data_IF_903410366833
#
_entry.id   IF_903410366833
#
_cell.length_a   1.000
_cell.length_b   1.000
_cell.length_c   1.000
_cell.angle_alpha   90.00
_cell.angle_beta   90.00
_cell.angle_gamma   90.00
#
_symmetry.space_group_name_H-M   'P 1'
#
loop_
_entity.id
_entity.type
_entity.pdbx_description
1 polymer ?
#
# COMPACT_ATOMS: atom_id res chain seq x y z
N UNK A 1 73.82 -37.73 9.92
CA UNK A 1 72.84 -37.45 9.30
C UNK A 1 72.02 -37.95 8.48
N UNK A 2 70.88 -38.18 8.91
CA UNK A 2 69.77 -39.32 7.79
C UNK A 2 69.13 -38.62 6.87
N UNK A 3 69.79 -39.11 5.70
CA UNK A 3 69.48 -38.38 4.44
C UNK A 3 67.58 -39.35 4.48
N UNK A 4 66.49 -38.38 4.29
CA UNK A 4 65.14 -38.31 3.85
C UNK A 4 65.33 -39.76 2.66
N UNK A 5 64.87 -40.56 2.96
CA UNK A 5 64.84 -41.44 1.47
C UNK A 5 63.00 -41.16 1.57
N UNK A 6 62.85 -40.55 -0.09
CA UNK A 6 61.33 -40.92 -0.30
C UNK A 6 61.03 -39.27 -1.29
N UNK A 7 60.22 -39.53 -2.48
CA UNK A 7 60.22 -38.43 -3.36
C UNK A 7 59.36 -37.25 -2.42
N UNK A 8 60.70 -35.96 -2.64
CA UNK A 8 59.58 -34.93 -1.91
C UNK A 8 59.20 -34.39 -2.61
N UNK A 9 57.87 -35.06 -2.33
CA UNK A 9 56.75 -33.83 -3.10
C UNK A 9 56.77 -32.28 -2.34
N UNK A 10 57.26 -31.31 -2.99
CA UNK A 10 57.62 -30.05 -2.19
C UNK A 10 55.90 -29.56 -1.40
N UNK A 11 55.82 -29.94 -0.20
CA UNK A 11 55.28 -29.01 0.31
C UNK A 11 55.50 -27.60 0.19
N UNK A 12 54.16 -27.08 0.31
CA UNK A 12 54.93 -25.13 1.00
C UNK A 12 55.07 -25.01 2.15
N UNK A 13 55.08 -25.77 3.08
CA UNK A 13 55.42 -25.52 4.54
C UNK A 13 57.15 -26.03 4.86
N UNK A 14 57.94 -25.46 4.80
CA UNK A 14 59.29 -25.78 5.24
C UNK A 14 59.89 -25.70 6.71
N UNK A 15 60.38 -26.83 7.46
CA UNK A 15 61.59 -26.03 8.12
C UNK A 15 63.06 -26.47 7.15
N UNK A 16 63.11 -25.13 7.20
CA UNK A 16 64.59 -25.11 6.30
C UNK A 16 65.90 -25.92 6.62
N UNK A 17 65.63 -25.46 8.14
CA UNK A 17 66.97 -26.34 8.80
C UNK A 17 66.84 -26.96 10.52
N UNK A 18 67.11 -27.49 11.29
CA UNK A 18 66.77 -27.86 12.71
C UNK A 18 67.03 -26.93 13.62
N UNK A 19 66.84 -25.68 13.42
CA UNK A 19 66.76 -24.22 14.10
C UNK A 19 65.22 -23.59 13.80
N UNK A 20 64.53 -24.07 12.91
CA UNK A 20 63.73 -23.51 12.73
C UNK A 20 62.81 -24.44 13.99
N UNK A 21 61.67 -23.45 14.76
CA UNK A 21 61.19 -23.80 15.89
C UNK A 21 59.59 -24.25 15.10
N UNK A 22 59.06 -23.71 14.07
CA UNK A 22 57.84 -23.57 13.83
C UNK A 22 58.20 -23.95 12.10
N UNK A 23 57.52 -24.64 11.38
CA UNK A 23 57.14 -24.62 10.04
C UNK A 23 56.04 -23.53 9.47
N UNK A 24 57.41 -22.85 8.35
CA UNK A 24 57.36 -21.57 7.69
C UNK A 24 56.77 -21.50 6.15
N UNK A 25 56.24 -20.94 5.31
CA UNK A 25 55.88 -20.65 3.89
C UNK A 25 55.98 -19.22 3.46
N UNK A 26 56.87 -19.01 2.68
CA UNK A 26 56.49 -17.48 1.89
C UNK A 26 55.20 -17.11 1.51
N UNK A 27 54.60 -16.12 2.06
CA UNK A 27 53.48 -15.61 1.69
C UNK A 27 52.81 -15.54 0.29
N UNK A 28 53.77 -15.28 -0.51
CA UNK A 28 53.92 -15.86 -2.60
C UNK A 28 53.33 -17.32 -2.47
N UNK A 29 53.99 -18.04 -1.38
CA UNK A 29 53.70 -19.42 -1.82
C UNK A 29 52.36 -19.98 -1.40
N UNK A 30 51.29 -19.40 -1.01
CA UNK A 30 50.42 -19.81 -0.19
C UNK A 30 48.56 -19.51 -1.11
N UNK A 31 48.22 -20.33 -1.64
CA UNK A 31 47.06 -19.74 -2.37
C UNK A 31 46.06 -19.45 -1.47
N UNK A 32 45.91 -18.19 -1.92
CA UNK A 32 44.68 -17.12 -1.59
C UNK A 32 45.01 -16.45 -0.07
N UNK A 33 46.41 -16.34 -0.15
CA UNK A 33 47.10 -15.71 1.27
C UNK A 33 47.20 -14.33 0.41
N UNK A 34 48.20 -13.65 1.15
CA UNK A 34 48.60 -12.28 1.33
C UNK A 34 49.18 -12.21 0.75
N UNK A 35 49.70 -11.28 -0.27
CA UNK A 35 50.71 -11.40 -1.55
C UNK A 35 51.31 -9.28 -1.77
N UNK A 36 52.49 -9.53 -2.46
CA UNK A 36 53.49 -8.16 -1.87
C UNK A 36 53.83 -8.06 -3.39
N UNK A 37 54.02 -7.33 -4.52
CA UNK A 37 53.81 -7.35 -5.67
C UNK A 37 54.64 -5.92 -5.91
N UNK A 38 55.57 -5.76 -7.00
CA UNK A 38 56.35 -4.67 -7.38
C UNK A 38 55.18 -3.21 -7.69
N UNK A 39 54.20 -3.50 -8.56
CA UNK A 39 53.46 -3.23 -9.76
C UNK A 39 52.21 -3.88 -9.54
N UNK A 40 51.27 -2.96 -10.56
CA UNK A 40 49.94 -3.42 -10.38
C UNK A 40 50.01 -4.31 -11.89
N UNK A 41 50.85 -4.43 -12.71
CA UNK A 41 50.52 -5.52 -13.66
C UNK A 41 51.50 -6.96 -13.00
N UNK A 42 52.11 -6.43 -11.70
CA UNK A 42 52.88 -7.95 -11.35
C UNK A 42 51.92 -8.39 -10.66
N UNK A 43 50.73 -7.66 -9.91
CA UNK A 43 49.82 -8.47 -9.20
C UNK A 43 48.53 -8.99 -9.91
N UNK A 44 48.40 -8.01 -11.34
CA UNK A 44 47.48 -8.78 -12.32
C UNK A 44 48.16 -10.06 -13.22
N UNK A 45 49.38 -10.11 -13.30
CA UNK A 45 50.61 -11.17 -13.40
C UNK A 45 49.95 -12.38 -12.47
N UNK A 46 49.79 -12.84 -11.02
CA UNK A 46 49.27 -13.37 -10.31
C UNK A 46 48.46 -14.87 -11.11
N UNK A 47 49.28 -16.06 -11.19
CA UNK A 47 48.44 -17.13 -11.58
C UNK A 47 47.47 -17.69 -11.48
N UNK A 48 46.69 -18.22 -11.89
CA UNK A 48 44.97 -18.31 -11.80
C UNK A 48 45.02 -19.61 -10.21
N UNK A 49 46.15 -20.14 -10.85
CA UNK A 49 46.54 -21.55 -9.48
C UNK A 49 46.65 -20.95 -8.04
N UNK A 50 46.67 -19.83 -7.72
CA UNK A 50 47.40 -19.07 -6.97
C UNK A 50 46.41 -18.24 -6.26
N UNK A 51 45.24 -18.01 -6.89
CA UNK A 51 44.15 -16.80 -6.78
C UNK A 51 42.92 -17.78 -5.75
N UNK A 52 42.45 -17.00 -4.82
CA UNK A 52 41.23 -17.49 -3.99
C UNK A 52 40.26 -15.61 -3.94
N UNK A 53 39.36 -16.08 -3.89
CA UNK A 53 38.26 -15.02 -3.57
C UNK A 53 38.24 -14.77 -1.90
N UNK A 54 38.86 -13.00 -2.08
CA UNK A 54 39.07 -12.89 -0.81
C UNK A 54 40.77 -12.48 -0.89
N UNK A 55 41.54 -12.50 -1.66
CA UNK A 55 42.81 -12.72 -1.64
C UNK A 55 43.27 -11.41 -1.48
N UNK A 56 44.49 -11.02 -0.75
CA UNK A 56 44.97 -9.61 -0.83
C UNK A 56 46.19 -8.90 -1.06
N UNK A 57 46.61 -8.33 -2.18
CA UNK A 57 47.77 -7.75 -2.51
C UNK A 57 48.13 -6.43 -2.26
N UNK A 58 49.26 -6.44 -1.26
CA UNK A 58 49.95 -4.96 -1.75
C UNK A 58 50.41 -4.60 -3.03
N UNK A 59 50.45 -3.58 -3.59
CA UNK A 59 51.28 -3.04 -4.41
C UNK A 59 52.28 -1.62 -3.74
N UNK A 60 53.22 -1.92 -4.14
CA UNK A 60 54.70 -1.30 -3.61
C UNK A 60 54.31 0.14 -4.22
N UNK A 61 54.65 -0.16 -5.74
CA UNK A 61 54.00 1.43 -6.40
C UNK A 61 53.63 2.02 -5.99
N UNK A 62 52.31 1.72 -5.81
CA UNK A 62 51.09 2.30 -5.23
C UNK A 62 50.62 2.53 -4.34
N UNK A 63 51.35 2.03 -3.25
CA UNK A 63 51.59 2.28 -1.59
C UNK A 63 49.85 1.11 -1.46
N UNK A 64 49.57 0.46 -2.18
CA UNK A 64 48.02 0.38 -1.84
C UNK A 64 47.62 -1.28 -1.50
N UNK A 65 46.73 -1.96 -1.25
CA UNK A 65 46.35 -2.84 -0.93
C UNK A 65 45.40 -3.09 -1.61
N UNK A 66 44.96 -3.90 -2.73
CA UNK A 66 43.61 -4.47 -3.27
C UNK A 66 43.41 -5.96 -2.90
N UNK A 67 42.13 -6.34 -3.12
CA UNK A 67 41.14 -7.77 -2.57
C UNK A 67 40.85 -8.10 -4.00
N UNK A 68 40.78 -9.44 -4.20
CA UNK A 68 40.42 -10.03 -4.94
C UNK A 68 38.82 -10.71 -5.10
N UNK A 69 38.10 -10.41 -5.97
CA UNK A 69 36.65 -10.62 -6.21
C UNK A 69 36.31 -12.12 -5.98
N UNK A 70 35.14 -12.38 -6.40
CA UNK A 70 34.53 -13.81 -6.52
C UNK A 70 35.12 -14.26 -7.85
N UNK A 71 34.95 -13.57 -8.96
CA UNK A 71 34.93 -13.78 -10.19
C UNK A 71 36.66 -14.35 -10.36
N UNK A 72 37.63 -13.87 -9.45
CA UNK A 72 38.97 -14.41 -9.67
C UNK A 72 39.75 -13.35 -10.43
N UNK A 73 39.21 -12.56 -11.31
CA UNK A 73 39.89 -11.06 -11.61
C UNK A 73 40.22 -10.33 -11.69
N UNK A 74 38.69 -9.75 -11.03
CA UNK A 74 38.74 -8.24 -10.50
C UNK A 74 39.30 -7.85 -9.24
N UNK A 75 40.18 -6.96 -9.14
CA UNK A 75 40.69 -6.76 -7.82
C UNK A 75 39.94 -5.21 -7.64
N UNK A 76 40.00 -4.95 -6.09
CA UNK A 76 39.06 -3.69 -5.54
C UNK A 76 40.35 -3.04 -4.75
N UNK A 77 40.17 -1.86 -4.31
CA UNK A 77 40.96 -0.98 -3.84
C UNK A 77 40.20 -1.02 -2.12
N UNK A 78 41.14 -1.55 -0.99
CA UNK A 78 41.18 -1.86 -0.10
C UNK A 78 41.60 -0.64 1.03
N UNK A 79 42.43 -0.54 0.56
CA UNK A 79 43.57 1.35 1.25
C UNK A 79 44.78 1.33 1.12
N UNK A 80 45.16 2.63 0.49
CA UNK A 80 46.27 3.03 0.04
C UNK A 80 46.69 4.54 0.62
N UNK A 81 48.00 5.00 0.45
CA UNK A 81 48.56 6.27 1.11
C UNK A 81 47.85 7.13 -0.41
N UNK A 82 46.39 7.61 -0.43
CA UNK A 82 46.50 8.47 -1.27
C UNK A 82 47.11 9.90 -1.12
N UNK A 83 48.36 9.89 -2.32
CA UNK A 83 48.91 11.03 -2.26
C UNK A 83 47.92 12.33 -2.21
N UNK A 84 47.43 13.52 -1.75
CA UNK A 84 46.35 14.52 -1.60
C UNK A 84 46.54 15.06 -3.03
N UNK A 85 45.64 14.79 -3.80
CA UNK A 85 44.83 15.82 -4.75
C UNK A 85 43.40 15.71 -4.81
N UNK A 86 43.06 16.82 -3.87
CA UNK A 86 42.13 17.63 -3.93
C UNK A 86 40.78 17.13 -4.13
N UNK A 87 40.05 16.09 -4.25
CA UNK A 87 38.94 15.82 -3.88
C UNK A 87 37.97 15.95 -2.68
N UNK A 88 37.34 16.85 -2.31
CA UNK A 88 36.67 16.63 -1.09
C UNK A 88 36.08 15.11 -0.53
N UNK A 89 37.24 14.97 0.58
CA UNK A 89 37.15 13.34 1.54
C UNK A 89 35.69 14.02 2.76
N UNK A 90 34.85 14.42 2.56
CA UNK A 90 33.60 14.11 2.76
C UNK A 90 34.16 12.46 3.24
N UNK A 91 33.66 12.19 4.86
CA UNK A 91 33.71 11.12 5.19
C UNK A 91 33.18 10.44 4.47
N UNK A 92 33.35 8.85 4.06
CA UNK A 92 32.60 8.30 3.25
C UNK A 92 31.78 7.62 4.71
N UNK A 93 31.05 8.35 5.17
CA UNK A 93 29.40 7.76 5.62
C UNK A 93 29.07 6.85 4.88
N UNK A 94 29.27 5.67 4.69
CA UNK A 94 28.69 4.51 4.29
C UNK A 94 27.54 4.87 3.00
N UNK A 95 28.09 4.59 2.02
CA UNK A 95 27.27 4.66 0.82
C UNK A 95 25.24 4.15 0.56
N UNK A 96 24.81 4.64 1.68
CA UNK A 96 23.30 4.51 1.48
C UNK A 96 23.05 5.49 0.70
N UNK A 97 21.97 5.35 -0.60
CA UNK A 97 21.35 5.84 -1.28
C UNK A 97 21.03 7.20 -0.47
N UNK A 98 21.46 7.82 0.22
CA UNK A 98 20.78 9.29 1.04
C UNK A 98 20.56 10.41 -0.31
N UNK A 99 19.13 10.80 0.01
CA UNK A 99 18.43 11.95 -1.12
C UNK A 99 19.31 13.07 -1.56
N UNK A 100 18.73 13.33 -2.54
CA UNK A 100 19.67 14.57 -3.12
C UNK A 100 19.80 15.73 -2.60
N UNK A 101 20.65 16.79 -2.30
CA UNK A 101 20.60 17.84 -1.77
C UNK A 101 19.86 18.57 -2.05
N UNK A 102 19.15 19.26 -0.87
CA UNK A 102 18.27 20.64 -1.44
C UNK A 102 19.25 21.84 -1.12
N UNK A 103 19.34 23.04 -2.32
CA UNK A 103 19.68 24.78 -1.74
C UNK A 103 18.70 24.92 -0.19
N UNK A 104 18.77 25.50 0.38
CA UNK A 104 18.37 26.30 1.54
C UNK A 104 17.88 27.53 0.68
N UNK A 105 16.62 28.01 1.12
CA UNK A 105 15.81 29.72 0.27
C UNK A 105 16.17 30.77 1.61
N UNK A 106 15.96 31.83 0.70
CA UNK A 106 15.94 33.02 0.99
C UNK A 106 17.38 33.88 2.44
N UNK A 107 18.09 34.21 2.07
CA UNK A 107 19.66 34.12 2.59
C UNK A 107 19.22 35.90 3.17
N UNK A 108 20.53 36.38 4.25
CA UNK A 108 20.69 37.68 4.87
C UNK A 108 21.42 38.37 3.72
N UNK A 109 21.23 39.68 3.54
CA UNK A 109 21.90 40.05 2.10
C UNK A 109 23.51 40.21 2.41
N UNK A 110 24.51 40.33 3.52
CA UNK A 110 25.35 40.24 3.19
C UNK A 110 26.01 38.83 3.19
N UNK A 111 25.39 37.81 2.66
CA UNK A 111 25.89 36.09 1.81
C UNK A 111 26.26 36.97 0.62
N UNK A 112 27.29 36.49 0.14
CA UNK A 112 27.70 37.12 -1.69
C UNK A 112 28.01 36.13 -2.21
N UNK A 113 28.65 34.37 -1.83
CA UNK A 113 28.74 33.58 -2.20
C UNK A 113 28.49 32.37 -1.69
N UNK A 114 27.71 31.51 -2.09
CA UNK A 114 26.87 30.42 -1.18
C UNK A 114 27.54 28.75 -2.63
N UNK A 115 28.46 28.61 -1.53
CA UNK A 115 29.00 27.37 -2.28
C UNK A 115 28.34 26.38 -1.10
N UNK A 116 27.09 26.02 -1.77
CA UNK A 116 26.34 24.59 -1.03
C UNK A 116 25.99 24.67 0.29
N UNK A 117 25.94 25.47 0.75
CA UNK A 117 24.51 26.05 1.70
C UNK A 117 22.89 24.61 1.48
N UNK A 118 23.09 23.58 1.98
CA UNK A 118 22.05 22.86 1.45
C UNK A 118 21.54 21.85 2.49
N UNK A 119 20.42 21.41 2.59
CA UNK A 119 19.91 20.36 3.30
C UNK A 119 19.65 19.27 2.69
N UNK A 120 19.61 17.95 3.04
CA UNK A 120 18.74 16.58 3.27
C UNK A 120 18.48 15.85 4.24
N UNK A 121 17.17 15.50 4.18
CA UNK A 121 16.62 14.64 4.81
C UNK A 121 16.20 13.16 4.52
N UNK A 122 16.86 12.22 5.33
CA UNK A 122 16.92 10.81 5.37
C UNK A 122 16.36 9.96 5.69
N UNK A 123 15.20 9.60 5.16
CA UNK A 123 14.12 8.59 5.87
C UNK A 123 14.17 7.18 5.82
N UNK A 124 15.28 6.75 4.89
CA UNK A 124 15.29 5.39 4.49
C UNK A 124 16.38 4.60 5.59
N UNK A 125 17.11 5.36 6.57
CA UNK A 125 18.06 4.56 7.39
C UNK A 125 17.33 4.52 8.40
N UNK A 126 16.03 4.85 8.76
CA UNK A 126 15.47 5.37 10.22
C UNK A 126 13.96 5.74 9.93
N UNK A 127 12.96 4.97 9.56
CA UNK A 127 11.47 4.73 8.86
C UNK A 127 10.84 5.66 10.24
N UNK A 128 11.47 5.60 11.45
CA UNK A 128 10.28 6.29 12.54
C UNK A 128 11.18 7.70 12.67
N UNK A 129 12.31 8.01 12.20
CA UNK A 129 12.80 9.19 12.25
C UNK A 129 13.37 9.69 11.06
N UNK A 130 12.99 11.13 10.97
CA UNK A 130 13.80 11.81 9.80
C UNK A 130 14.95 12.35 10.49
N UNK A 131 16.53 11.71 9.51
CA UNK A 131 17.27 12.47 9.59
C UNK A 131 17.63 13.70 8.85
N UNK A 132 17.92 14.96 9.65
CA UNK A 132 17.92 16.33 8.66
C UNK A 132 19.24 16.84 8.57
N UNK A 133 20.43 16.54 7.68
CA UNK A 133 21.61 16.98 7.41
C UNK A 133 21.77 18.74 7.31
N UNK A 134 22.36 19.45 7.62
CA UNK A 134 22.82 20.73 7.10
C UNK A 134 24.18 21.00 6.97
N UNK A 135 24.42 21.13 5.69
CA UNK A 135 25.89 21.70 5.22
C UNK A 135 26.07 22.34 4.45
N UNK A 136 27.62 23.26 4.13
CA UNK A 136 27.81 24.00 3.12
C UNK A 136 28.69 25.32 3.81
N UNK A 137 28.62 26.05 2.66
CA UNK A 137 29.94 27.26 2.53
C UNK A 137 29.46 28.39 2.45
N UNK A 138 29.61 29.67 3.04
CA UNK A 138 29.37 30.98 2.41
C UNK A 138 30.28 32.06 2.97
N UNK A 139 30.32 33.29 2.39
CA UNK A 139 31.53 34.20 2.66
C UNK A 139 30.54 35.69 2.64
N UNK A 140 31.23 36.19 3.47
CA UNK A 140 30.71 37.80 3.72
C UNK A 140 30.97 39.06 2.61
N UNK A 141 30.27 39.57 2.01
CA UNK A 141 30.71 40.79 1.12
C UNK A 141 31.41 42.13 1.99
N UNK A 142 30.77 42.50 3.08
CA UNK A 142 31.36 43.44 4.15
C UNK A 142 31.59 42.66 5.50
N UNK A 143 32.19 43.92 6.41
CA UNK A 143 32.40 43.35 7.74
C UNK A 143 30.91 42.89 8.29
N UNK A 144 30.50 41.93 9.74
CA UNK A 144 29.51 41.93 9.71
C UNK A 144 29.58 41.96 11.22
N UNK A 145 28.72 43.23 12.05
CA UNK A 145 28.31 43.46 13.37
C UNK A 145 27.22 43.00 13.77
N UNK A 146 27.11 42.50 14.68
CA UNK A 146 25.61 41.63 14.62
C UNK A 146 25.89 40.35 15.69
N UNK A 147 24.40 39.38 16.29
CA UNK A 147 24.42 38.25 17.13
C UNK A 147 24.30 37.24 16.30
N UNK A 148 23.26 37.67 15.44
CA UNK A 148 22.65 36.52 14.55
C UNK A 148 23.01 36.96 12.62
N UNK A 149 23.07 36.05 11.87
CA UNK A 149 22.80 35.75 10.51
C UNK A 149 21.86 34.93 10.01
N UNK A 150 21.03 35.16 9.56
CA UNK A 150 19.90 33.89 8.70
C UNK A 150 20.39 33.32 7.65
N UNK A 151 21.18 32.07 7.83
CA UNK A 151 21.23 31.36 6.55
C UNK A 151 20.52 30.58 5.62
N UNK A 152 19.64 30.90 6.14
CA UNK A 152 18.53 29.96 5.25
C UNK A 152 17.30 29.78 5.84
N UNK A 153 15.95 29.31 4.96
CA UNK A 153 14.82 28.57 5.67
C UNK A 153 14.90 26.95 4.93
N UNK A 154 14.34 26.09 6.19
CA UNK A 154 13.96 25.01 5.60
C UNK A 154 12.71 24.46 5.53
N UNK A 155 12.23 24.42 4.15
CA UNK A 155 10.63 23.98 3.93
C UNK A 155 9.82 23.60 5.22
N UNK A 156 8.77 23.68 5.35
CA UNK A 156 7.61 23.67 6.11
C UNK A 156 7.38 21.78 6.76
N UNK A 157 7.74 20.94 5.14
CA UNK A 157 7.99 19.65 5.52
C UNK A 157 9.30 19.15 6.16
N UNK A 158 10.09 19.74 6.37
CA UNK A 158 11.40 19.15 6.74
C UNK A 158 11.78 19.93 7.95
N UNK A 159 11.04 20.91 8.86
CA UNK A 159 11.55 21.57 9.94
C UNK A 159 11.27 20.34 11.05
N UNK A 160 12.17 21.16 11.47
CA UNK A 160 12.29 20.47 13.32
C UNK A 160 11.28 21.09 14.24
N UNK A 161 10.57 20.22 14.69
CA UNK A 161 9.99 20.01 16.29
C UNK A 161 10.14 20.96 17.51
N UNK A 162 11.41 20.99 17.65
CA UNK A 162 11.96 21.87 18.97
C UNK A 162 13.44 22.38 17.66
N UNK A 163 13.71 23.71 18.84
CA UNK A 163 14.54 24.85 18.29
C UNK A 163 15.96 24.04 18.40
N UNK A 164 17.07 23.81 17.49
CA UNK A 164 17.79 22.81 17.50
C UNK A 164 19.22 24.20 17.91
N UNK A 165 20.55 23.89 18.29
CA UNK A 165 21.36 24.17 18.84
C UNK A 165 22.41 23.64 18.87
N UNK A 166 23.57 23.39 17.95
CA UNK A 166 25.02 23.39 18.05
C UNK A 166 25.98 24.25 18.16
N UNK A 167 27.01 24.16 19.41
CA UNK A 167 28.00 25.07 19.39
C UNK A 167 28.97 24.58 17.85
N UNK A 168 29.86 25.62 18.16
CA UNK A 168 30.81 25.84 17.02
C UNK A 168 31.69 26.86 17.05
N UNK A 169 32.98 26.37 16.48
CA UNK A 169 34.05 27.76 16.63
C UNK A 169 34.64 28.06 15.79
N UNK A 170 34.98 29.02 15.02
CA UNK A 170 35.91 29.23 14.27
C UNK A 170 37.12 30.39 14.65
N UNK A 171 37.76 30.20 14.84
CA UNK A 171 38.96 30.62 15.43
C UNK A 171 38.82 31.14 16.88
N UNK A 172 38.42 32.13 16.89
CA UNK A 172 38.43 32.19 18.69
C UNK A 172 37.67 32.87 19.04
N UNK A 173 36.24 32.90 18.03
CA UNK A 173 34.61 33.17 17.89
C UNK A 173 33.80 32.15 18.59
N UNK A 174 33.26 32.47 19.68
CA UNK A 174 32.33 30.57 20.22
C UNK A 174 30.64 31.67 19.06
N UNK A 175 30.35 30.35 18.37
CA UNK A 175 29.11 30.67 17.95
C UNK A 175 28.01 29.03 18.18
N UNK A 176 26.88 29.26 17.76
CA UNK A 176 25.61 28.14 17.43
C UNK A 176 25.50 28.47 16.19
N UNK A 177 25.33 27.06 15.71
CA UNK A 177 24.35 27.15 14.32
C UNK A 177 23.01 26.71 15.13
N UNK A 178 21.63 27.83 15.02
CA UNK A 178 20.69 27.97 15.07
C UNK A 178 19.65 27.60 14.12
N UNK A 179 18.61 25.94 14.34
CA UNK A 179 17.71 25.70 13.22
C UNK A 179 16.49 25.89 14.16
N UNK A 180 15.60 26.99 14.03
CA UNK A 180 14.17 27.10 14.34
C UNK A 180 13.28 26.37 14.04
N UNK A 181 12.10 26.39 14.88
CA UNK A 181 11.16 25.56 14.25
C UNK A 181 10.21 26.03 13.39
N UNK A 182 10.68 27.34 13.53
CA UNK A 182 10.16 28.13 11.49
C UNK A 182 10.75 27.85 10.49
N UNK A 183 11.85 27.20 10.87
CA UNK A 183 12.78 26.29 9.53
C UNK A 183 13.75 27.64 9.45
N UNK A 184 13.64 28.57 10.32
CA UNK A 184 14.77 29.30 9.85
C UNK A 184 16.24 28.89 10.16
N UNK A 185 17.17 28.23 9.84
CA UNK A 185 18.72 28.28 10.15
C UNK A 185 19.62 29.66 10.48
N UNK A 186 20.45 29.42 11.20
CA UNK A 186 20.98 30.74 11.74
C UNK A 186 22.37 30.60 12.41
N UNK A 187 23.41 31.38 12.17
CA UNK A 187 24.25 31.39 13.04
C UNK A 187 24.18 32.67 13.99
N UNK A 188 24.18 32.11 15.90
CA UNK A 188 23.94 33.01 16.47
C UNK A 188 25.64 32.98 17.35
N UNK A 189 26.36 34.08 17.41
CA UNK A 189 27.25 34.38 17.95
C UNK A 189 26.81 34.99 20.22
N UNK A 190 27.77 34.26 20.92
CA UNK A 190 27.49 34.48 22.34
C UNK A 190 27.54 36.08 22.67
N UNK A 191 28.77 36.57 22.17
CA UNK A 191 29.64 37.64 22.09
C UNK A 191 29.23 38.64 21.15
N UNK A 192 28.87 38.57 19.80
CA UNK A 192 28.64 39.05 18.74
C UNK A 192 29.42 38.71 17.59
N UNK A 193 29.19 39.42 16.39
CA UNK A 193 30.41 38.81 15.66
C UNK A 193 31.03 39.95 15.22
N UNK A 194 32.33 39.79 14.95
CA UNK A 194 33.12 40.47 14.36
C UNK A 194 33.97 39.62 13.11
N UNK A 195 33.05 39.32 12.35
CA UNK A 195 33.56 38.35 11.35
C UNK A 195 34.49 39.17 10.32
N UNK A 196 35.72 39.36 9.57
CA UNK A 196 35.76 40.00 8.45
C UNK A 196 35.91 39.75 7.28
N UNK A 197 35.77 40.70 6.65
CA UNK A 197 35.12 40.77 5.05
C UNK A 197 36.14 39.19 4.55
N UNK A 198 35.52 38.50 4.07
CA UNK A 198 36.12 37.19 3.32
C UNK A 198 36.77 37.84 1.74
N UNK A 199 37.95 38.76 2.08
CA UNK A 199 38.69 38.98 0.69
C UNK A 199 39.34 37.88 -0.02
N UNK A 200 38.67 37.34 0.15
CA UNK A 200 39.91 36.11 -0.91
C UNK A 200 40.21 34.76 0.07
N UNK A 201 40.23 35.00 1.07
CA UNK A 201 40.45 33.66 2.17
C UNK A 201 39.37 32.96 1.88
N UNK A 202 39.49 31.46 2.75
CA UNK A 202 38.78 30.53 3.03
C UNK A 202 37.83 30.90 3.31
N UNK A 203 36.68 30.12 2.78
CA UNK A 203 35.43 30.26 3.13
C UNK A 203 34.93 29.52 4.10
N UNK A 204 34.11 30.18 5.26
CA UNK A 204 33.32 29.25 7.05
C UNK A 204 32.62 28.13 5.83
N UNK A 205 33.17 27.07 6.51
CA UNK A 205 32.95 25.33 6.48
C UNK A 205 31.81 25.63 7.58
N UNK A 206 30.47 25.10 7.09
CA UNK A 206 29.59 24.40 8.23
C UNK A 206 29.08 22.45 7.77
N UNK A 207 29.46 21.87 8.93
CA UNK A 207 29.05 20.87 8.91
C UNK A 207 28.06 20.65 9.98
N UNK A 208 27.07 20.13 10.19
CA UNK A 208 25.84 19.89 11.67
C UNK A 208 25.07 18.38 11.25
N UNK A 209 25.67 17.72 11.85
CA UNK A 209 25.02 16.44 11.57
C UNK A 209 24.00 16.50 13.15
N UNK A 210 22.41 16.28 12.16
CA UNK A 210 21.51 16.65 13.53
C UNK A 210 20.88 15.17 13.35
N UNK A 211 20.31 14.22 14.62
CA UNK A 211 19.80 13.15 14.22
C UNK A 211 18.02 13.66 15.33
N UNK A 212 16.92 14.29 14.64
CA UNK A 212 15.77 14.68 15.52
C UNK A 212 15.55 13.45 15.90
N UNK A 213 15.00 12.91 17.53
CA UNK A 213 13.94 12.35 17.98
C UNK A 213 13.05 12.80 17.48
N UNK A 214 12.44 12.72 15.98
CA UNK A 214 11.00 12.29 15.91
C UNK A 214 10.64 11.36 16.26
N UNK A 215 10.05 11.76 17.79
CA UNK A 215 8.45 10.64 17.68
C UNK A 215 7.77 11.17 16.70
N UNK A 216 7.48 9.93 15.75
CA UNK A 216 6.19 10.20 14.78
C UNK A 216 5.50 10.81 15.68
N UNK A 217 4.69 12.10 14.96
CA UNK A 217 3.27 12.41 15.25
C UNK A 217 2.80 11.33 14.90
N UNK A 218 1.86 10.70 15.84
CA UNK A 218 0.77 9.84 15.24
C UNK A 218 0.16 9.94 13.84
N UNK A 219 0.82 8.55 12.89
CA UNK A 219 -0.06 8.80 11.60
C UNK A 219 -1.44 9.07 11.84
N UNK A 220 -2.03 10.50 11.29
CA UNK A 220 -3.04 10.63 11.61
C UNK A 220 -3.43 9.82 10.00
N UNK A 221 -4.78 9.07 10.65
CA UNK A 221 -5.47 8.55 9.94
C UNK A 221 -6.42 9.01 9.77
N UNK A 222 -7.18 9.58 8.23
CA UNK A 222 -8.26 9.78 8.36
C UNK A 222 -9.17 8.63 7.72
N UNK A 223 -10.49 8.59 8.16
CA UNK A 223 -11.70 7.95 7.85
C UNK A 223 -12.67 8.02 7.43
N UNK A 224 -13.04 7.89 6.75
CA UNK A 224 -14.32 7.73 6.00
C UNK A 224 -14.82 6.09 5.94
N UNK A 225 -16.67 6.36 6.26
CA UNK A 225 -17.24 5.14 6.11
C UNK A 225 -18.48 5.48 5.10
N UNK A 226 -18.40 4.66 4.28
CA UNK A 226 -19.64 4.81 3.05
C UNK A 226 -20.61 3.74 3.59
N UNK A 227 -22.12 4.30 3.63
CA UNK A 227 -23.36 2.44 4.04
C UNK A 227 -24.25 2.78 3.40
N UNK A 228 -25.31 1.86 2.67
CA UNK A 228 -25.80 1.97 2.07
C UNK A 228 -26.73 0.30 2.42
N UNK A 229 -27.93 0.52 1.86
CA UNK A 229 -28.94 -0.67 2.24
C UNK A 229 -29.19 -1.57 0.58
N UNK A 230 -28.90 -2.42 0.72
CA UNK A 230 -29.31 -3.30 -0.66
C UNK A 230 -29.96 -4.50 -0.28
N UNK A 231 -30.89 -5.00 -1.22
CA UNK A 231 -32.21 -6.07 -0.89
C UNK A 231 -31.72 -7.04 -1.76
N UNK A 232 -31.65 -8.06 -0.86
CA UNK A 232 -31.23 -9.71 -1.96
C UNK A 232 -32.16 -9.55 -2.86
N UNK A 233 -31.17 -9.80 -4.42
CA UNK A 233 -31.97 -10.23 -5.70
C UNK A 233 -32.03 -11.49 -6.26
N UNK A 234 -31.24 -12.21 -5.94
CA UNK A 234 -31.08 -13.37 -6.29
C UNK A 234 -32.27 -14.71 -5.41
N UNK A 235 -33.37 -14.16 -5.06
CA UNK A 235 -34.33 -14.73 -4.50
C UNK A 235 -35.34 -15.75 -5.88
N UNK A 236 -35.47 -16.84 -5.71
CA UNK A 236 -36.66 -18.24 -6.24
C UNK A 236 -37.51 -16.86 -6.70
N UNK A 237 -38.26 -17.55 -7.64
CA UNK A 237 -39.80 -17.10 -8.00
C UNK A 237 -40.71 -17.51 -6.81
N UNK A 238 -41.80 -16.24 -6.40
CA UNK A 238 -42.40 -16.18 -5.14
C UNK A 238 -42.02 -15.95 -4.01
N UNK A 239 -40.58 -15.78 -4.02
CA UNK A 239 -40.11 -14.86 -3.07
C UNK A 239 -39.12 -13.49 -2.94
N UNK A 240 -39.20 -12.62 -1.87
CA UNK A 240 -38.50 -11.51 -1.88
C UNK A 240 -37.17 -11.21 -0.78
N UNK A 241 -36.25 -10.81 -1.21
CA UNK A 241 -35.13 -10.22 -0.59
C UNK A 241 -35.12 -9.70 0.37
N UNK A 242 -34.53 -9.90 1.72
CA UNK A 242 -34.50 -8.82 2.74
C UNK A 242 -33.58 -7.64 2.19
N UNK A 243 -34.02 -6.84 2.73
CA UNK A 243 -32.68 -5.74 2.84
C UNK A 243 -31.98 -5.65 4.10
N UNK A 244 -30.25 -5.51 3.45
CA UNK A 244 -29.59 -5.97 4.25
C UNK A 244 -28.07 -4.58 4.12
N UNK A 245 -28.01 -4.07 5.15
CA UNK A 245 -27.27 -3.04 5.50
C UNK A 245 -25.68 -3.32 4.87
N UNK A 246 -25.00 -2.65 4.03
CA UNK A 246 -23.24 -2.73 3.71
C UNK A 246 -22.96 -1.74 4.14
N UNK A 247 -21.31 -1.71 4.85
CA UNK A 247 -20.21 -0.37 5.25
C UNK A 247 -18.97 -1.06 4.71
N UNK A 248 -18.34 -0.28 4.41
CA UNK A 248 -17.23 0.11 3.65
C UNK A 248 -16.26 0.71 4.63
N UNK A 249 -15.14 0.83 4.79
CA UNK A 249 -14.34 1.81 5.10
C UNK A 249 -13.20 1.94 4.53
N UNK A 250 -12.59 3.52 4.19
CA UNK A 250 -11.81 4.21 3.35
C UNK A 250 -10.63 5.02 4.62
N UNK A 251 -9.46 4.38 3.72
CA UNK A 251 -8.23 5.05 4.88
C UNK A 251 -7.66 5.93 4.31
N UNK A 252 -7.14 7.03 4.76
CA UNK A 252 -6.21 8.19 3.77
C UNK A 252 -4.85 8.56 5.45
N UNK A 253 -3.51 8.55 4.40
CA UNK A 253 -2.75 9.48 5.58
C UNK A 253 -2.50 10.63 4.94
N UNK A 254 -3.31 10.74 3.86
CA UNK A 254 -3.22 12.38 3.36
C UNK A 254 -3.81 13.71 4.35
N UNK A 255 -5.02 13.56 3.92
CA UNK A 255 -6.54 14.25 4.26
C UNK A 255 -7.64 13.36 4.60
N UNK A 256 -8.91 14.10 4.91
CA UNK A 256 -10.09 13.72 5.57
C UNK A 256 -10.53 14.09 3.75
N UNK A 257 -10.33 14.63 3.21
CA UNK A 257 -11.24 15.13 1.93
C UNK A 257 -10.73 14.23 1.06
N UNK A 258 -9.40 13.41 1.03
CA UNK A 258 -9.13 12.34 0.31
C UNK A 258 -9.87 11.01 0.81
N UNK A 259 -10.58 10.77 1.89
CA UNK A 259 -10.57 9.69 2.33
C UNK A 259 -11.99 9.71 2.36
N UNK A 260 -12.84 11.07 2.09
CA UNK A 260 -14.02 10.98 1.47
C UNK A 260 -14.52 10.93 0.05
N UNK A 261 -13.12 11.31 -0.38
CA UNK A 261 -13.39 11.27 -2.18
C UNK A 261 -13.34 9.72 -2.95
N UNK A 262 -12.32 9.29 -1.90
CA UNK A 262 -12.20 7.65 -1.92
C UNK A 262 -13.76 7.15 -1.58
N UNK A 263 -14.06 7.05 -0.53
CA UNK A 263 -15.80 6.60 -0.24
C UNK A 263 -16.39 6.90 -1.50
N UNK A 264 -16.90 8.24 -1.75
CA UNK A 264 -18.11 8.94 -2.76
C UNK A 264 -17.30 8.18 -4.31
N UNK A 265 -16.12 7.75 -4.15
CA UNK A 265 -15.46 7.03 -6.21
C UNK A 265 -15.54 6.13 -6.21
N UNK A 266 -15.34 5.22 -5.00
CA UNK A 266 -15.64 4.01 -4.94
C UNK A 266 -16.25 3.46 -5.98
N UNK A 267 -15.86 2.52 -7.20
CA UNK A 267 -16.84 1.81 -8.28
C UNK A 267 -17.19 0.97 -8.23
N UNK A 268 -16.70 0.09 -7.60
CA UNK A 268 -17.21 -1.51 -6.97
C UNK A 268 -18.06 -1.39 -5.59
N UNK A 269 -18.41 0.03 -5.15
CA UNK A 269 -18.98 0.01 -3.67
C UNK A 269 -20.48 -0.95 -3.90
N UNK A 270 -21.22 -0.41 -5.02
CA UNK A 270 -22.79 -1.04 -5.13
C UNK A 270 -22.76 -2.50 -5.58
N UNK A 271 -21.74 -3.07 -6.48
CA UNK A 271 -21.43 -4.65 -6.85
C UNK A 271 -20.57 -5.63 -5.46
N UNK A 272 -19.77 -5.05 -4.59
CA UNK A 272 -19.54 -5.24 -3.64
C UNK A 272 -20.88 -5.23 -2.35
N UNK A 273 -21.52 -4.49 -1.90
CA UNK A 273 -22.99 -3.93 -1.67
C UNK A 273 -24.22 -5.26 -1.79
N UNK A 274 -23.62 -5.39 -3.41
CA UNK A 274 -24.90 -6.51 -3.87
C UNK A 274 -24.44 -7.98 -3.65
N UNK A 275 -23.73 -8.03 -3.61
CA UNK A 275 -22.50 -9.82 -3.40
C UNK A 275 -23.14 -9.81 -2.28
N UNK A 276 -23.00 -8.64 -0.99
CA UNK A 276 -22.79 -9.19 0.47
C UNK A 276 -24.40 -9.49 0.58
N UNK A 277 -25.63 -8.30 0.12
CA UNK A 277 -26.94 -8.65 0.02
C UNK A 277 -27.28 -10.34 -0.59
N UNK A 278 -26.80 -10.87 -1.31
CA UNK A 278 -27.60 -12.01 -1.91
C UNK A 278 -26.75 -13.16 -0.85
N UNK A 279 -25.37 -13.02 0.04
CA UNK A 279 -25.16 -13.71 0.62
C UNK A 279 -25.16 -14.07 1.64
N UNK A 280 -25.81 -12.66 2.30
CA UNK A 280 -26.25 -12.34 3.71
C UNK A 280 -27.67 -12.35 3.89
N UNK A 281 -28.61 -12.35 2.61
CA UNK A 281 -29.47 -11.65 3.08
C UNK A 281 -30.47 -12.74 3.28
N UNK A 282 -32.12 -13.07 3.73
CA UNK A 282 -32.70 -14.07 3.62
C UNK A 282 -33.76 -13.85 2.28
N UNK A 283 -34.10 -14.95 1.85
CA UNK A 283 -35.35 -14.92 1.07
C UNK A 283 -36.54 -15.30 1.43
N UNK A 284 -37.62 -14.30 1.72
CA UNK A 284 -39.24 -14.28 2.34
C UNK A 284 -40.03 -14.44 1.46
N UNK A 285 -40.72 -15.44 1.77
CA UNK A 285 -42.02 -15.31 0.79
C UNK A 285 -42.91 -14.42 0.60
N UNK A 286 -43.10 -14.25 -0.43
CA UNK A 286 -44.44 -13.01 -1.27
C UNK A 286 -45.79 -13.87 -1.26
N UNK A 287 -46.30 -13.20 0.07
CA UNK A 287 -47.67 -13.83 0.26
C UNK A 287 -48.37 -13.75 -1.32
N UNK A 288 -48.88 -14.07 -1.96
CA UNK A 288 -49.61 -14.26 -2.89
C UNK A 288 -51.12 -14.53 -2.57
N UNK A 289 -51.72 -13.74 -2.61
CA UNK A 289 -53.10 -13.61 -1.99
C UNK A 289 -54.08 -13.67 -3.39
N UNK A 290 -55.19 -14.41 -3.76
CA UNK A 290 -56.10 -13.96 -4.66
C UNK A 290 -57.28 -14.25 -4.07
N UNK A 291 -58.45 -13.74 -4.90
CA UNK A 291 -59.84 -13.75 -4.65
C UNK A 291 -60.46 -14.64 -5.84
N UNK A 292 -61.41 -15.57 -5.20
CA UNK A 292 -62.65 -16.16 -6.03
C UNK A 292 -63.55 -16.29 -5.78
N UNK A 293 -64.19 -15.43 -6.45
CA UNK A 293 -66.01 -15.11 -6.57
C UNK A 293 -66.64 -15.88 -7.37
N UNK A 294 -67.18 -16.99 -6.79
CA UNK A 294 -68.65 -17.77 -7.08
C UNK A 294 -69.81 -17.30 -7.45
N UNK A 295 -69.85 -17.31 -8.82
CA UNK A 295 -71.23 -16.54 -9.35
C UNK A 295 -72.37 -18.14 -9.97
N UNK A 296 -71.69 -18.97 -9.20
CA UNK A 296 -72.49 -20.11 -9.83
C UNK A 296 -73.34 -20.80 -8.96
N UNK A 297 -74.46 -20.84 -8.78
CA UNK A 297 -75.50 -21.55 -8.05
C UNK A 297 -75.43 -22.67 -7.66
N UNK A 298 -74.39 -23.20 -7.50
CA UNK A 298 -73.79 -24.50 -7.06
C UNK A 298 -72.09 -24.43 -6.35
N UNK A 299 -71.91 -24.82 -5.41
CA UNK A 299 -70.83 -24.49 -4.44
C UNK A 299 -69.68 -24.99 -5.52
N UNK A 300 -68.36 -24.05 -5.76
CA UNK A 300 -67.29 -24.57 -6.16
C UNK A 300 -66.21 -24.69 -5.35
N UNK A 301 -65.70 -26.15 -5.74
CA UNK A 301 -64.81 -26.78 -4.91
C UNK A 301 -63.19 -26.52 -5.58
N UNK A 302 -62.59 -25.93 -4.59
CA UNK A 302 -61.35 -25.28 -4.73
C UNK A 302 -60.03 -25.72 -3.96
N UNK A 303 -58.94 -26.90 -4.82
CA UNK A 303 -58.17 -27.86 -3.68
C UNK A 303 -57.32 -27.24 -4.25
N UNK A 304 -56.27 -26.59 -3.68
CA UNK A 304 -55.03 -25.58 -2.92
C UNK A 304 -53.84 -26.77 -3.53
N UNK A 305 -52.29 -26.84 -4.21
CA UNK A 305 -51.76 -27.75 -4.04
C UNK A 305 -51.09 -28.65 -3.17
N UNK A 306 -51.44 -28.04 -1.90
CA UNK A 306 -50.94 -28.84 -0.23
C UNK A 306 -52.23 -29.38 -0.08
N UNK A 307 -53.06 -29.90 -0.80
CA UNK A 307 -54.16 -30.89 -1.04
C UNK A 307 -55.40 -29.76 0.06
N UNK A 308 -55.12 -28.92 0.68
CA UNK A 308 -56.39 -28.15 1.24
C UNK A 308 -57.74 -28.11 0.21
N UNK A 309 -59.12 -28.18 0.84
CA UNK A 309 -59.64 -28.18 -0.10
C UNK A 309 -61.28 -27.27 0.48
N UNK A 310 -61.10 -25.92 -0.19
CA UNK A 310 -62.34 -24.74 0.07
C UNK A 310 -63.54 -24.94 -0.63
N UNK A 311 -64.80 -24.72 0.07
CA UNK A 311 -65.99 -24.17 -1.09
C UNK A 311 -66.32 -23.01 -0.66
N UNK A 312 -66.44 -22.26 -2.31
CA UNK A 312 -67.00 -21.30 -2.31
C UNK A 312 -68.74 -21.42 -2.78
N UNK A 313 -69.19 -21.12 -2.02
CA UNK A 313 -70.55 -20.49 -2.21
C UNK A 313 -71.25 -19.35 -3.26
N UNK A 314 -72.39 -19.80 -3.94
CA UNK A 314 -72.98 -18.77 -4.41
C UNK A 314 -73.14 -17.75 -4.21
N UNK A 315 -72.55 -16.38 -5.09
CA UNK A 315 -72.58 -15.09 -4.45
C UNK A 315 -71.33 -14.71 -3.02
N UNK A 316 -70.33 -15.14 -3.26
CA UNK A 316 -69.54 -15.25 -1.88
C UNK A 316 -67.92 -15.37 -2.73
N UNK A 317 -67.40 -14.50 -1.97
CA UNK A 317 -65.97 -14.35 -1.80
C UNK A 317 -65.00 -14.88 -1.03
N UNK A 318 -64.11 -15.71 -1.19
CA UNK A 318 -63.38 -15.78 -0.78
C UNK A 318 -61.47 -15.57 -1.11
N UNK A 319 -60.74 -15.11 0.04
CA UNK A 319 -59.07 -14.60 -0.21
C UNK A 319 -58.80 -15.96 -0.18
N UNK A 320 -58.28 -16.34 -0.66
CA UNK A 320 -56.83 -17.66 -0.46
C UNK A 320 -55.38 -17.09 -0.35
N UNK A 321 -54.72 -17.46 0.73
CA UNK A 321 -53.44 -17.31 0.79
C UNK A 321 -52.49 -18.36 0.51
N UNK A 322 -52.03 -18.24 -0.35
CA UNK A 322 -51.01 -19.85 -1.19
C UNK A 322 -49.53 -19.12 -1.66
N UNK A 323 -49.07 -18.73 -0.37
CA UNK A 323 -47.38 -18.06 -0.44
C UNK A 323 -46.63 -19.29 -1.42
N UNK A 324 -46.25 -18.83 -2.25
CA UNK A 324 -45.24 -19.63 -3.12
C UNK A 324 -46.11 -20.50 -4.03
N UNK A 325 -47.13 -20.88 -4.40
CA UNK A 325 -48.18 -21.71 -5.43
C UNK A 325 -48.15 -20.34 -6.74
N UNK A 326 -47.73 -21.26 -7.68
CA UNK A 326 -47.71 -20.86 -9.05
C UNK A 326 -48.97 -21.76 -10.30
N UNK A 327 -49.33 -22.38 -9.53
CA UNK A 327 -51.03 -22.83 -10.26
C UNK A 327 -51.98 -23.45 -9.01
N UNK A 328 -53.12 -23.61 -9.32
CA UNK A 328 -53.90 -24.21 -8.52
C UNK A 328 -54.99 -24.99 -9.56
N UNK A 329 -55.08 -25.91 -9.33
CA UNK A 329 -56.53 -26.99 -10.15
C UNK A 329 -58.25 -26.36 -9.35
N UNK A 330 -58.99 -26.06 -10.07
CA UNK A 330 -59.86 -25.56 -9.70
C UNK A 330 -61.09 -26.97 -10.31
N UNK A 331 -61.41 -27.67 -9.16
CA UNK A 331 -62.45 -28.87 -9.79
C UNK A 331 -64.19 -28.35 -9.74
N UNK A 332 -64.79 -27.73 -10.80
CA UNK A 332 -65.95 -27.77 -10.56
C UNK A 332 -66.83 -28.96 -11.09
N UNK A 333 -67.39 -29.77 -9.76
CA UNK A 333 -67.92 -30.66 -9.63
C UNK A 333 -69.49 -30.89 -10.47
N UNK A 334 -69.27 -31.88 -11.19
CA UNK A 334 -70.99 -32.31 -11.48
C UNK A 334 -71.85 -30.78 -12.73
N UNK A 335 -71.32 -30.40 -13.47
CA UNK A 335 -71.64 -29.61 -14.56
C UNK A 335 -72.48 -30.68 -15.14
N UNK A 336 -73.95 -31.15 -15.51
CA UNK A 336 -74.76 -32.30 -16.63
C UNK A 336 -74.44 -31.35 -17.68
N UNK A 337 -73.73 -30.23 -18.25
CA UNK A 337 -73.22 -30.04 -19.34
C UNK A 337 -72.44 -29.02 -19.49
N UNK A 338 -71.75 -29.11 -20.97
CA UNK A 338 -70.66 -28.18 -21.17
C UNK A 338 -70.85 -26.43 -21.20
N UNK A 339 -70.18 -26.00 -20.32
CA UNK A 339 -70.35 -24.78 -19.47
C UNK A 339 -68.96 -24.24 -20.25
N UNK A 340 -69.15 -22.88 -20.92
CA UNK A 340 -67.69 -22.12 -21.20
C UNK A 340 -68.07 -21.23 -19.52
N UNK A 341 -66.62 -21.31 -20.04
CA UNK A 341 -65.78 -20.00 -18.36
C UNK A 341 -64.78 -19.14 -18.75
N UNK A 342 -64.90 -18.00 -17.96
CA UNK A 342 -63.89 -17.04 -18.64
C UNK A 342 -63.38 -16.56 -17.29
N UNK A 343 -62.09 -16.41 -17.30
CA UNK A 343 -61.14 -16.06 -16.08
C UNK A 343 -60.74 -14.78 -16.89
N UNK A 344 -61.17 -13.20 -15.96
CA UNK A 344 -60.89 -11.90 -16.06
C UNK A 344 -59.69 -11.97 -14.64
N UNK A 345 -58.89 -11.60 -15.56
CA UNK A 345 -57.33 -10.54 -14.59
C UNK A 345 -57.62 -8.90 -14.98
N UNK A 346 -58.11 -8.38 -14.14
CA UNK A 346 -58.13 -7.28 -13.82
C UNK A 346 -56.56 -6.30 -13.34
N UNK A 347 -55.54 -7.00 -13.62
CA UNK A 347 -54.48 -6.25 -13.61
C UNK A 347 -54.05 -6.18 -14.84
N UNK A 348 -54.12 -6.92 -15.60
CA UNK A 348 -54.09 -6.81 -17.35
C UNK A 348 -54.68 -6.66 -18.50
N UNK A 349 -56.01 -6.45 -17.78
CA UNK A 349 -57.17 -6.28 -18.39
C UNK A 349 -57.38 -7.88 -19.84
N UNK A 350 -56.97 -9.28 -19.04
CA UNK A 350 -56.93 -9.99 -20.28
C UNK A 350 -58.52 -11.57 -19.88
N UNK A 351 -58.78 -12.02 -20.86
CA UNK A 351 -59.72 -12.71 -20.45
C UNK A 351 -59.27 -14.13 -20.85
N UNK A 352 -59.09 -14.99 -20.66
CA UNK A 352 -58.91 -16.26 -20.50
C UNK A 352 -60.36 -17.04 -20.76
N UNK A 353 -60.89 -17.91 -21.69
CA UNK A 353 -62.01 -18.67 -21.66
C UNK A 353 -61.33 -19.84 -21.81
N UNK A 354 -62.33 -20.83 -21.76
CA UNK A 354 -62.31 -22.30 -21.96
C UNK A 354 -63.49 -22.98 -21.97
N UNK A 355 -63.90 -24.38 -22.52
CA UNK A 355 -64.67 -25.20 -22.17
C UNK A 355 -64.77 -26.21 -21.56
N UNK A 356 -65.37 -26.55 -20.66
CA UNK A 356 -64.97 -27.00 -19.79
C UNK A 356 -66.20 -28.56 -19.91
N UNK A 357 -65.55 -29.35 -20.11
CA UNK A 357 -66.12 -31.30 -19.91
C UNK A 357 -66.36 -31.69 -18.56
N UNK A 358 -67.37 -32.55 -18.09
CA UNK A 358 -67.76 -33.03 -16.79
C UNK A 358 -66.20 -34.08 -16.35
N UNK A 359 -65.54 -33.29 -15.22
CA UNK A 359 -64.43 -34.00 -14.71
C UNK A 359 -62.98 -33.66 -15.01
N UNK A 360 -62.73 -32.68 -15.82
CA UNK A 360 -61.31 -32.36 -16.11
C UNK A 360 -61.14 -30.77 -14.80
N UNK A 361 -60.01 -30.74 -14.78
CA UNK A 361 -59.33 -29.89 -13.64
C UNK A 361 -58.49 -28.81 -15.01
N UNK A 362 -59.26 -27.77 -14.30
CA UNK A 362 -58.61 -26.13 -14.87
C UNK A 362 -57.59 -26.20 -14.32
N UNK A 363 -56.13 -26.05 -14.99
CA UNK A 363 -54.76 -25.55 -14.64
C UNK A 363 -54.86 -23.77 -15.03
N UNK A 364 -54.96 -23.19 -13.61
CA UNK A 364 -54.84 -21.73 -13.90
C UNK A 364 -53.59 -21.19 -13.40
N UNK A 365 -52.96 -20.24 -14.22
CA UNK A 365 -51.62 -19.74 -13.30
C UNK A 365 -52.01 -18.84 -12.53
N UNK A 366 -51.31 -18.21 -11.64
CA UNK A 366 -51.38 -17.27 -10.65
C UNK A 366 -50.39 -15.87 -10.71
N UNK A 367 -50.87 -15.06 -10.80
CA UNK A 367 -49.56 -14.26 -10.83
C UNK A 367 -49.97 -12.81 -9.41
N UNK A 368 -49.56 -12.43 -9.17
CA UNK A 368 -49.38 -12.03 -7.79
C UNK A 368 -50.06 -10.72 -7.89
N UNK A 369 -51.22 -10.56 -6.88
CA UNK A 369 -52.35 -9.62 -6.35
C UNK A 369 -53.32 -9.83 -7.22
N UNK A 370 -53.56 -10.64 -7.94
CA UNK A 370 -54.61 -10.84 -8.74
C UNK A 370 -55.91 -11.63 -8.30
N UNK A 371 -57.12 -10.84 -9.03
CA UNK A 371 -58.55 -11.06 -8.76
C UNK A 371 -58.86 -12.22 -9.69
N UNK A 372 -59.16 -13.32 -9.42
CA UNK A 372 -59.75 -14.37 -10.94
C UNK A 372 -61.15 -14.06 -10.72
N UNK A 373 -62.19 -13.89 -11.84
CA UNK A 373 -63.33 -14.40 -11.85
C UNK A 373 -63.89 -15.27 -12.63
N UNK A 374 -64.79 -16.34 -11.96
CA UNK A 374 -65.22 -17.16 -12.39
C UNK A 374 -66.72 -16.86 -12.59
N UNK A 375 -66.88 -16.77 -14.02
CA UNK A 375 -68.74 -16.21 -14.11
C UNK A 375 -69.13 -17.57 -15.28
N UNK A 376 -70.43 -17.71 -15.39
CA UNK A 376 -70.85 -18.61 -16.29
C UNK A 376 -72.04 -17.46 -17.04
N UNK A 377 -71.79 -17.47 -18.14
CA UNK A 377 -73.44 -17.13 -19.03
C UNK A 377 -74.37 -17.82 -18.96
N UNK A 378 -75.25 -17.18 -18.18
CA UNK A 378 -76.36 -17.99 -18.47
C UNK A 378 -76.56 -17.98 -19.79
N UNK A 379 -77.52 -18.97 -20.33
CA UNK A 379 -77.76 -18.74 -21.74
C UNK A 379 -78.99 -17.62 -21.78
N UNK A 380 -78.41 -16.26 -22.87
CA UNK A 380 -79.07 -14.92 -23.39
C UNK A 380 -80.62 -15.59 -23.59
N UNK A 381 -81.10 -15.96 -22.65
CA UNK A 381 -82.70 -16.26 -23.37
C UNK A 381 -83.27 -14.62 -23.33
N UNK A 382 -83.10 -14.10 -25.05
CA UNK A 382 -84.29 -12.96 -25.76
C UNK A 382 -85.66 -13.75 -25.50
#
# INVERSE_FOLDING_TARGET
>A
MSKNTGTLVAAPIRPNDSADQYPAAYQSEIKGGHHTRATIADRDAIGAWLREAGMYCYVIADQSTYRLKNDLVTWELVGGNGDGEGDNDAVQLISGNFGVWTKLGAYHAAIVDQMGLSFKTDLSSFPTRAITYVQGQFALDAAFAGTTITLGTIPANNRPKAQLKKYLITGNIEMFLVIETTGAVKIVSKDGFNLPVNNGAEPYYLDAFYNPDVTLGEIVTYTAIRSADFTRNDCGVGYAGTVVSFSKTYQSTTDQATADNMAANDPAFDNDGQAYANSTGSCTIVPTSFIITNFYSKPVKVTLANGQVYSVNYNQSRTFNAPGVTRFEVNIGNIGETENWWLYDPSDSTMQNGTITSGIPIQIPIYNGQTFVLSANEPFYY
#
